data_IF_355632464510
#
_entry.id   IF_355632464510
#
_cell.length_a   1.000
_cell.length_b   1.000
_cell.length_c   1.000
_cell.angle_alpha   90.00
_cell.angle_beta   90.00
_cell.angle_gamma   90.00
#
_symmetry.space_group_name_H-M   'P 1'
#
loop_
_entity.id
_entity.type
_entity.pdbx_description
1 polymer ?
#
# COMPACT_ATOMS: atom_id res chain seq x y z
N UNK A 1 -23.28 -39.34 -10.30
CA UNK A 1 -24.81 -38.78 -9.78
C UNK A 1 -23.93 -37.40 -9.84
N UNK A 2 -24.20 -36.66 -11.13
CA UNK A 2 -23.67 -35.56 -11.81
C UNK A 2 -23.79 -34.63 -11.13
N UNK A 3 -22.14 -33.86 -11.37
CA UNK A 3 -21.74 -32.41 -10.81
C UNK A 3 -21.85 -31.45 -11.95
N UNK A 4 -23.16 -31.38 -12.88
CA UNK A 4 -22.85 -30.40 -14.26
C UNK A 4 -23.87 -29.27 -12.97
N UNK A 5 -22.69 -28.73 -12.82
CA UNK A 5 -22.50 -26.89 -12.28
C UNK A 5 -23.41 -26.09 -13.47
N UNK A 6 -24.58 -25.76 -13.56
CA UNK A 6 -25.24 -24.57 -14.24
C UNK A 6 -24.72 -23.21 -14.37
N UNK A 7 -23.57 -23.20 -15.11
CA UNK A 7 -23.38 -21.70 -15.59
C UNK A 7 -24.00 -21.56 -17.07
N UNK A 8 -24.62 -21.83 -17.29
CA UNK A 8 -25.51 -20.61 -18.55
C UNK A 8 -26.02 -19.79 -18.05
N UNK A 9 -25.62 -18.63 -17.59
CA UNK A 9 -26.74 -17.14 -16.92
C UNK A 9 -26.44 -16.77 -18.26
N UNK A 10 -27.76 -17.02 -19.16
CA UNK A 10 -28.02 -16.50 -19.93
C UNK A 10 -27.81 -14.75 -20.57
N UNK A 11 -26.68 -14.68 -21.32
CA UNK A 11 -25.94 -13.32 -21.30
C UNK A 11 -27.31 -12.05 -22.04
N UNK A 12 -28.39 -12.58 -22.44
CA UNK A 12 -29.26 -11.81 -22.64
C UNK A 12 -30.25 -10.65 -21.28
N UNK A 13 -30.28 -11.71 -19.97
CA UNK A 13 -30.76 -11.10 -18.71
C UNK A 13 -29.03 -9.85 -18.66
N UNK A 14 -28.03 -9.76 -18.71
CA UNK A 14 -27.13 -8.62 -18.25
C UNK A 14 -27.59 -7.88 -18.57
N UNK A 15 -27.69 -6.21 -18.05
CA UNK A 15 -28.44 -5.16 -19.12
C UNK A 15 -27.17 -4.64 -19.90
N UNK A 16 -27.64 -4.33 -21.56
CA UNK A 16 -26.44 -4.07 -22.32
C UNK A 16 -25.22 -3.36 -22.07
N UNK A 17 -25.27 -1.99 -21.10
CA UNK A 17 -24.26 -1.21 -20.57
C UNK A 17 -23.36 -2.10 -19.78
N UNK A 18 -23.82 -3.37 -19.46
CA UNK A 18 -22.50 -4.12 -18.43
C UNK A 18 -22.08 -5.48 -19.37
N UNK A 19 -22.80 -5.90 -20.58
CA UNK A 19 -22.39 -6.69 -21.35
C UNK A 19 -20.64 -6.31 -21.65
N UNK A 20 -19.58 -7.13 -21.51
CA UNK A 20 -18.68 -7.10 -22.26
C UNK A 20 -18.86 -7.24 -23.92
N UNK A 21 -18.09 -6.88 -24.69
CA UNK A 21 -18.09 -6.99 -26.11
C UNK A 21 -17.83 -8.32 -26.31
N UNK A 22 -18.31 -9.32 -26.64
CA UNK A 22 -18.14 -10.71 -27.36
C UNK A 22 -16.83 -10.67 -28.43
N UNK A 23 -16.06 -11.06 -28.66
CA UNK A 23 -14.73 -11.38 -29.89
C UNK A 23 -14.29 -10.52 -29.87
N UNK A 24 -14.06 -9.65 -28.67
CA UNK A 24 -12.85 -8.66 -29.26
C UNK A 24 -12.26 -8.31 -28.03
N UNK A 25 -10.69 -7.85 -28.29
CA UNK A 25 -9.82 -8.03 -26.88
C UNK A 25 -10.93 -6.44 -26.69
N UNK A 26 -11.36 -6.23 -25.63
CA UNK A 26 -11.93 -5.19 -24.54
C UNK A 26 -10.94 -4.72 -23.51
N UNK A 27 -10.90 -3.64 -23.00
CA UNK A 27 -10.30 -2.90 -21.87
C UNK A 27 -11.62 -2.61 -20.76
N UNK A 28 -11.63 -2.88 -20.11
CA UNK A 28 -11.73 -2.58 -18.93
C UNK A 28 -11.52 -1.20 -18.08
N UNK A 29 -12.42 -0.06 -18.60
CA UNK A 29 -12.16 0.99 -17.79
C UNK A 29 -12.85 1.45 -16.70
N UNK A 30 -12.27 1.69 -15.77
CA UNK A 30 -12.74 2.27 -14.32
C UNK A 30 -12.32 4.02 -14.25
N UNK A 31 -13.34 4.46 -13.85
CA UNK A 31 -13.98 5.85 -13.73
C UNK A 31 -14.92 5.99 -12.36
N UNK A 32 -14.34 7.20 -12.15
CA UNK A 32 -15.57 8.04 -10.74
C UNK A 32 -17.19 7.92 -11.35
N UNK A 33 -17.06 8.18 -12.71
CA UNK A 33 -18.20 7.76 -12.91
C UNK A 33 -19.40 6.47 -13.22
N UNK A 34 -18.63 5.42 -13.87
CA UNK A 34 -18.83 4.06 -13.51
C UNK A 34 -17.51 3.33 -14.48
N UNK A 35 -18.04 1.80 -13.84
CA UNK A 35 -16.92 0.97 -15.48
C UNK A 35 -16.87 0.68 -16.13
N UNK A 36 -16.27 0.72 -17.07
CA UNK A 36 -17.02 0.93 -19.06
C UNK A 36 -16.43 0.11 -19.29
N UNK A 37 -16.59 -0.98 -20.59
CA UNK A 37 -16.04 -1.92 -21.12
C UNK A 37 -15.95 -1.33 -22.77
N UNK A 38 -14.54 -0.67 -23.21
CA UNK A 38 -14.03 -0.31 -24.35
C UNK A 38 -13.79 -0.97 -24.89
N UNK A 39 -13.79 -1.13 -26.28
CA UNK A 39 -12.43 -2.41 -27.40
C UNK A 39 -11.85 -0.74 -27.83
N UNK A 40 -10.73 -1.56 -27.41
CA UNK A 40 -9.47 -0.60 -27.84
C UNK A 40 -8.33 -0.94 -28.80
N UNK A 41 -8.11 -0.09 -30.31
CA UNK A 41 -7.13 -0.70 -30.77
C UNK A 41 -5.70 -0.30 -30.79
N UNK A 42 -4.56 -1.10 -30.52
CA UNK A 42 -3.50 -0.68 -30.13
C UNK A 42 -2.72 -0.06 -31.73
N UNK A 43 -1.86 1.25 -31.66
CA UNK A 43 -1.08 1.51 -33.06
C UNK A 43 0.22 0.14 -32.60
N UNK A 44 0.28 -0.43 -34.15
CA UNK A 44 1.11 -1.35 -34.09
C UNK A 44 2.19 -1.33 -35.50
N UNK A 45 2.12 -0.21 -36.26
CA UNK A 45 3.29 0.75 -36.73
C UNK A 45 4.61 0.43 -36.64
N UNK A 46 5.42 0.09 -37.03
CA UNK A 46 7.38 0.56 -37.12
C UNK A 46 7.57 1.74 -35.92
N UNK A 47 7.74 1.53 -34.57
CA UNK A 47 8.05 2.67 -33.99
C UNK A 47 6.58 3.35 -33.32
N UNK A 48 6.23 2.24 -32.99
CA UNK A 48 4.95 2.78 -32.26
C UNK A 48 5.21 2.25 -30.89
N UNK A 49 4.78 3.24 -29.94
CA UNK A 49 5.09 3.15 -28.54
C UNK A 49 4.66 1.69 -28.10
N UNK A 50 5.64 1.23 -26.65
CA UNK A 50 4.44 0.03 -25.91
C UNK A 50 3.38 0.16 -25.72
N UNK A 51 2.38 -0.80 -25.63
CA UNK A 51 0.88 -0.42 -25.41
C UNK A 51 0.66 0.63 -23.92
N UNK A 52 1.48 -0.14 -23.02
CA UNK A 52 1.18 0.89 -21.53
C UNK A 52 1.46 2.16 -21.97
N UNK A 53 2.34 2.81 -22.90
CA UNK A 53 2.82 3.91 -23.17
C UNK A 53 1.52 4.95 -23.81
N UNK A 54 0.74 4.30 -24.92
CA UNK A 54 -0.42 3.96 -25.48
C UNK A 54 -1.51 4.88 -25.18
N UNK A 55 -1.76 4.32 -23.86
CA UNK A 55 -2.82 3.81 -22.92
C UNK A 55 -2.42 5.36 -22.12
N UNK A 56 -1.32 5.38 -21.49
CA UNK A 56 -0.53 6.65 -20.69
C UNK A 56 -1.29 8.13 -21.21
N UNK A 57 -0.72 7.86 -22.38
CA UNK A 57 -0.47 9.14 -23.65
C UNK A 57 -2.43 9.23 -23.71
N UNK A 58 -2.92 8.24 -23.85
CA UNK A 58 -4.91 8.29 -23.59
C UNK A 58 -5.03 8.91 -21.85
N UNK A 59 -4.44 9.02 -21.36
CA UNK A 59 -4.81 9.45 -19.92
C UNK A 59 -5.19 8.61 -19.13
N UNK A 60 -4.87 6.99 -19.37
CA UNK A 60 -5.50 5.81 -18.93
C UNK A 60 -4.22 5.35 -18.24
N UNK A 61 -4.30 4.57 -16.91
CA UNK A 61 -3.42 4.17 -15.98
C UNK A 61 -3.21 2.69 -16.28
N UNK A 62 -2.53 1.80 -16.92
CA UNK A 62 -3.05 0.98 -16.74
C UNK A 62 -2.51 -0.27 -15.45
N UNK A 63 -3.59 -1.24 -15.30
CA UNK A 63 -3.04 -2.03 -14.09
C UNK A 63 -2.05 -2.97 -14.22
N UNK A 64 -1.52 -3.09 -15.90
CA UNK A 64 -0.55 -4.37 -15.29
C UNK A 64 0.06 -3.58 -17.10
N UNK A 65 1.43 -3.53 -16.76
CA UNK A 65 2.47 -3.59 -18.19
C UNK A 65 2.80 -3.93 -19.67
N UNK A 66 2.33 -4.94 -19.25
CA UNK A 66 2.36 -5.96 -20.40
C UNK A 66 1.26 -6.36 -21.14
N UNK A 67 0.07 -6.63 -20.47
CA UNK A 67 -0.96 -7.56 -21.09
C UNK A 67 -2.35 -6.50 -20.48
N UNK A 68 -2.67 -5.34 -20.07
CA UNK A 68 -3.48 -4.55 -20.06
C UNK A 68 -4.92 -4.93 -19.85
N UNK A 69 -5.66 -5.57 -19.04
CA UNK A 69 -7.08 -5.78 -19.70
C UNK A 69 -7.67 -4.85 -19.09
N UNK A 70 -7.23 -4.13 -17.47
CA UNK A 70 -7.89 -3.19 -17.01
C UNK A 70 -7.20 -2.10 -17.08
N UNK A 71 -7.64 -0.38 -17.13
CA UNK A 71 -7.15 0.53 -16.73
C UNK A 71 -7.86 1.57 -16.21
N UNK A 72 -7.48 2.60 -15.45
CA UNK A 72 -7.88 3.12 -14.50
C UNK A 72 -7.33 4.81 -15.03
N UNK A 73 -9.02 5.96 -14.52
CA UNK A 73 -8.52 7.13 -14.95
C UNK A 73 -8.02 8.06 -13.79
N UNK A 74 -6.99 8.70 -14.23
CA UNK A 74 -6.37 9.55 -13.31
C UNK A 74 -7.29 10.06 -12.27
N UNK A 75 -8.69 10.63 -13.10
CA UNK A 75 -10.09 10.62 -11.44
C UNK A 75 -10.13 9.76 -10.56
N UNK A 76 -10.55 8.22 -11.22
CA UNK A 76 -10.46 7.50 -10.26
C UNK A 76 -9.65 7.36 -8.84
N UNK A 77 -8.09 7.37 -9.49
CA UNK A 77 -7.13 7.13 -8.84
C UNK A 77 -6.87 8.24 -7.29
N UNK A 78 -6.77 9.33 -8.51
CA UNK A 78 -6.80 10.64 -7.24
C UNK A 78 -8.10 10.92 -6.25
N UNK A 79 -9.47 10.62 -6.84
CA UNK A 79 -10.67 10.39 -5.72
C UNK A 79 -10.40 8.93 -4.81
N UNK A 80 -10.03 7.79 -5.58
CA UNK A 80 -9.75 7.40 -4.11
C UNK A 80 -9.04 7.51 -3.00
N UNK A 81 -7.54 8.37 -3.49
CA UNK A 81 -6.63 8.62 -2.21
C UNK A 81 -7.69 9.87 -1.31
N UNK A 82 -8.39 10.56 -1.92
CA UNK A 82 -9.29 11.53 -1.20
C UNK A 82 -10.47 10.65 -0.33
N UNK A 83 -11.22 9.87 -0.92
CA UNK A 83 -12.15 8.99 0.13
C UNK A 83 -11.22 8.06 1.38
N UNK A 84 -10.03 7.43 0.86
CA UNK A 84 -9.62 7.23 1.81
C UNK A 84 -8.76 8.31 3.11
N UNK A 85 -8.54 8.53 2.61
CA UNK A 85 -7.97 10.27 3.64
C UNK A 85 -8.86 10.45 4.76
N UNK A 86 -9.99 11.10 3.73
CA UNK A 86 -10.88 12.12 4.67
C UNK A 86 -11.73 10.70 5.07
N UNK A 87 -12.55 10.15 4.27
CA UNK A 87 -13.65 9.04 4.62
C UNK A 87 -13.18 7.95 5.95
N UNK A 88 -11.66 7.59 5.05
CA UNK A 88 -11.38 5.73 6.20
C UNK A 88 -11.56 4.71 5.20
N UNK A 89 -12.29 5.16 4.01
CA UNK A 89 -12.57 4.07 2.75
C UNK A 89 -11.85 3.03 2.63
N UNK A 90 -11.87 2.13 2.99
CA UNK A 90 -11.18 0.82 2.09
C UNK A 90 -11.43 1.03 0.60
N UNK A 91 -10.15 0.30 0.09
CA UNK A 91 -10.23 -0.22 -1.56
C UNK A 91 -11.47 -0.93 -2.19
N UNK A 92 -11.81 -1.93 -1.24
CA UNK A 92 -12.69 -2.62 -1.32
C UNK A 92 -14.55 -2.14 -1.41
N UNK A 93 -14.51 -1.04 -0.18
CA UNK A 93 -15.72 -0.23 -0.01
C UNK A 93 -15.82 1.02 -1.04
N UNK A 94 -14.68 1.37 -1.26
CA UNK A 94 -15.01 2.18 -2.68
C UNK A 94 -15.25 1.56 -4.25
N UNK A 95 -14.23 0.43 -3.78
CA UNK A 95 -14.36 -0.21 -5.74
C UNK A 95 -16.55 -0.34 -5.39
N UNK A 96 -16.58 -1.17 -4.14
CA UNK A 96 -18.28 -1.68 -4.14
C UNK A 96 -19.09 -0.16 -4.36
N UNK A 97 -18.47 1.06 -3.73
CA UNK A 97 -19.06 2.19 -4.01
C UNK A 97 -19.34 2.58 -5.56
N UNK A 98 -18.17 2.02 -6.69
CA UNK A 98 -18.13 2.37 -7.71
C UNK A 98 -18.73 1.27 -8.45
N UNK A 99 -19.51 -0.08 -7.72
CA UNK A 99 -20.61 -0.68 -8.79
C UNK A 99 -21.71 -0.61 -8.79
N UNK A 100 -21.92 0.02 -7.56
CA UNK A 100 -22.94 0.82 -7.15
C UNK A 100 -23.47 1.74 -7.89
N UNK A 101 -22.97 2.74 -8.52
CA UNK A 101 -22.62 4.25 -9.69
C UNK A 101 -23.10 3.76 -10.36
N UNK A 102 -21.93 2.52 -10.89
CA UNK A 102 -22.36 1.80 -12.41
C UNK A 102 -23.48 1.09 -13.01
N UNK A 103 -24.13 0.02 -11.63
CA UNK A 103 -25.05 -0.29 -11.84
C UNK A 103 -25.47 -0.86 -10.44
N UNK A 104 -27.06 0.36 -9.80
CA UNK A 104 -27.37 0.20 -8.66
C UNK A 104 -28.16 -1.06 -8.57
N UNK A 105 -28.91 -1.40 -9.82
CA UNK A 105 -30.12 -2.74 -9.43
C UNK A 105 -29.32 -4.20 -9.49
N UNK A 106 -27.85 -4.08 -10.37
CA UNK A 106 -27.37 -5.18 -10.34
C UNK A 106 -25.76 -5.13 -10.28
N UNK A 107 -25.11 -4.46 -8.63
CA UNK A 107 -24.13 -4.41 -8.65
C UNK A 107 -23.04 -5.67 -8.78
N UNK A 108 -23.27 -6.20 -8.40
CA UNK A 108 -22.97 -8.10 -8.39
C UNK A 108 -22.39 -8.38 -9.96
N UNK A 109 -22.79 -7.63 -11.01
CA UNK A 109 -22.61 -7.99 -12.53
C UNK A 109 -21.60 -7.43 -12.50
N UNK A 110 -21.05 -6.14 -11.91
CA UNK A 110 -19.90 -5.14 -12.44
C UNK A 110 -18.59 -6.05 -11.84
N UNK A 111 -17.84 -6.12 -12.64
CA UNK A 111 -16.21 -7.10 -12.12
C UNK A 111 -15.57 -6.14 -11.26
N UNK A 112 -15.17 -7.26 -10.37
CA UNK A 112 -14.61 -6.81 -9.29
C UNK A 112 -13.41 -6.64 -9.22
N UNK A 113 -12.13 -4.67 -9.59
CA UNK A 113 -11.08 -4.94 -10.00
C UNK A 113 -10.25 -3.68 -8.73
N UNK A 114 -11.09 -3.91 -7.36
CA UNK A 114 -10.04 -3.49 -6.19
C UNK A 114 -8.66 -3.39 -5.83
N UNK A 115 -8.38 -4.77 -6.30
CA UNK A 115 -6.82 -5.41 -6.28
C UNK A 115 -6.36 -4.70 -6.96
N UNK A 116 -6.26 -4.26 -8.40
CA UNK A 116 -5.45 -3.60 -9.35
C UNK A 116 -5.36 -1.74 -8.81
N UNK A 117 -6.56 -1.62 -8.19
CA UNK A 117 -6.58 -0.06 -8.08
C UNK A 117 -5.70 0.40 -7.23
N UNK A 118 -4.96 -0.15 -6.23
CA UNK A 118 -4.82 0.07 -4.88
C UNK A 118 -3.07 0.44 -4.90
N UNK A 119 -2.60 -0.30 -5.64
CA UNK A 119 -0.86 -0.40 -5.23
C UNK A 119 -0.35 0.50 -5.71
N UNK A 120 -0.18 0.52 -7.37
CA UNK A 120 1.22 1.50 -7.81
C UNK A 120 0.83 2.73 -7.98
N UNK A 121 -0.34 3.50 -7.63
CA UNK A 121 -0.53 5.44 -7.93
C UNK A 121 -0.08 5.77 -6.75
N UNK A 122 0.00 5.32 -5.30
CA UNK A 122 0.28 6.01 -4.37
C UNK A 122 2.23 5.92 -4.42
N UNK A 123 2.47 4.88 -4.59
CA UNK A 123 3.99 4.92 -4.85
C UNK A 123 4.33 5.72 -5.70
N UNK A 124 4.12 5.83 -6.97
CA UNK A 124 4.17 6.95 -8.34
C UNK A 124 3.96 8.57 -7.41
N UNK A 125 2.98 8.89 -7.09
CA UNK A 125 2.63 10.01 -6.38
C UNK A 125 3.54 10.51 -5.44
N UNK A 126 4.13 9.41 -4.65
CA UNK A 126 5.00 9.76 -3.11
C UNK A 126 6.42 9.81 -4.17
N UNK A 127 6.86 9.23 -5.13
CA UNK A 127 8.43 9.06 -6.01
C UNK A 127 8.12 10.65 -6.79
N UNK A 128 6.89 10.88 -7.35
CA UNK A 128 7.02 12.50 -7.72
C UNK A 128 7.18 13.81 -6.78
N UNK A 129 6.69 13.34 -5.91
CA UNK A 129 6.38 14.26 -4.46
C UNK A 129 8.12 14.66 -4.08
N UNK A 130 8.96 13.43 -3.90
CA UNK A 130 10.48 13.11 -3.67
C UNK A 130 11.34 13.65 -4.73
N UNK A 131 10.73 14.04 -5.77
CA UNK A 131 11.34 14.00 -7.10
C UNK A 131 12.24 13.03 -7.76
N UNK A 132 12.05 11.97 -7.65
CA UNK A 132 12.29 10.58 -8.23
C UNK A 132 11.61 10.17 -9.32
N UNK A 133 10.80 10.76 -10.09
CA UNK A 133 10.38 10.82 -11.66
C UNK A 133 11.62 10.67 -12.22
N UNK A 134 12.62 11.66 -12.48
CA UNK A 134 13.48 11.79 -13.54
C UNK A 134 14.95 11.18 -13.17
N UNK A 135 14.97 10.43 -11.90
CA UNK A 135 16.43 10.23 -11.17
C UNK A 135 16.52 8.38 -11.83
N UNK A 136 17.07 8.20 -12.35
CA UNK A 136 17.70 6.78 -12.68
C UNK A 136 17.89 6.18 -11.18
N UNK A 137 17.69 6.80 -10.07
CA UNK A 137 18.48 6.44 -8.63
C UNK A 137 17.16 5.84 -7.51
N UNK A 138 17.14 4.72 -6.61
CA UNK A 138 16.36 4.39 -6.34
C UNK A 138 16.36 5.50 -5.19
N UNK A 139 15.56 5.68 -4.28
CA UNK A 139 15.70 6.15 -3.17
C UNK A 139 16.77 5.57 -2.00
N UNK A 140 17.22 6.06 -1.05
CA UNK A 140 17.61 5.71 -0.10
C UNK A 140 16.56 5.37 1.09
N UNK A 141 17.63 4.50 2.56
CA UNK A 141 16.73 4.32 3.31
C UNK A 141 15.70 5.62 3.99
N UNK A 142 14.72 5.50 4.18
CA UNK A 142 13.89 6.57 4.41
C UNK A 142 13.54 8.18 3.76
N UNK A 143 14.60 7.73 2.53
CA UNK A 143 14.44 9.16 1.78
C UNK A 143 12.70 9.67 1.53
N UNK A 144 11.69 8.72 1.62
CA UNK A 144 10.98 9.05 0.72
C UNK A 144 9.97 9.42 2.11
N UNK A 145 10.25 9.18 3.51
CA UNK A 145 9.87 9.82 4.45
C UNK A 145 9.86 10.85 5.08
N UNK A 146 9.14 12.04 5.40
CA UNK A 146 9.07 13.10 6.19
C UNK A 146 9.48 12.98 7.34
N UNK A 147 10.41 13.80 7.66
CA UNK A 147 10.48 14.12 9.31
C UNK A 147 10.21 14.84 9.86
N UNK A 148 10.34 15.41 10.82
CA UNK A 148 9.94 16.59 11.69
C UNK A 148 10.76 17.70 10.97
N UNK A 149 9.35 19.10 10.60
CA UNK A 149 10.28 20.25 9.93
C UNK A 149 10.73 20.84 11.08
N UNK A 150 10.29 21.08 12.02
CA UNK A 150 10.43 21.58 13.29
C UNK A 150 11.53 21.59 14.20
N UNK A 151 11.50 20.01 14.89
CA UNK A 151 12.81 19.34 14.91
C UNK A 151 14.02 19.87 14.78
N UNK A 152 15.04 20.24 15.67
CA UNK A 152 16.29 20.73 14.60
C UNK A 152 16.97 19.41 14.00
N UNK A 153 16.88 19.40 12.47
CA UNK A 153 17.94 18.40 12.14
C UNK A 153 19.67 18.83 11.87
N UNK A 154 20.41 17.90 11.88
CA UNK A 154 21.79 17.78 11.27
C UNK A 154 21.35 18.32 9.92
N UNK A 155 22.10 19.47 9.62
CA UNK A 155 22.63 19.94 7.92
C UNK A 155 21.46 21.33 7.79
N UNK A 156 20.14 21.06 8.13
CA UNK A 156 19.34 22.04 8.10
C UNK A 156 19.05 23.24 9.30
N UNK A 157 19.61 22.84 10.58
CA UNK A 157 20.49 23.95 11.58
C UNK A 157 22.01 24.29 11.80
N UNK A 158 22.27 25.41 11.21
CA UNK A 158 23.61 25.65 11.51
C UNK A 158 23.98 26.41 12.77
N UNK A 159 24.04 24.74 13.57
CA UNK A 159 24.28 25.58 15.00
C UNK A 159 26.05 25.11 15.25
N UNK A 160 26.38 26.01 15.80
CA UNK A 160 28.21 25.96 16.35
C UNK A 160 28.22 25.28 17.00
N UNK A 161 29.84 24.20 17.14
CA UNK A 161 29.54 23.24 17.71
C UNK A 161 29.64 23.47 19.65
N UNK A 162 29.60 24.52 19.75
CA UNK A 162 29.82 25.12 21.42
C UNK A 162 27.67 25.37 21.84
N UNK A 163 26.76 25.32 20.63
CA UNK A 163 25.55 25.05 20.97
C UNK A 163 24.88 24.27 20.99
N UNK A 164 25.38 23.15 20.83
CA UNK A 164 24.82 21.57 20.48
C UNK A 164 24.08 20.93 21.79
N UNK A 165 24.57 21.38 23.09
CA UNK A 165 24.09 21.09 24.54
C UNK A 165 23.37 21.80 25.02
N UNK A 166 22.50 22.98 23.92
CA UNK A 166 21.57 23.87 24.30
C UNK A 166 19.88 22.60 24.17
N UNK A 167 18.98 22.86 25.32
CA UNK A 167 18.16 22.43 24.74
C UNK A 167 17.30 23.05 23.87
N UNK A 168 17.53 24.09 23.18
CA UNK A 168 17.20 24.22 21.75
C UNK A 168 17.57 23.46 20.68
N UNK A 169 18.36 22.47 21.19
CA UNK A 169 19.26 21.86 19.61
C UNK A 169 18.49 20.55 20.16
N UNK A 170 18.25 19.71 21.59
CA UNK A 170 18.21 18.55 21.65
C UNK A 170 16.83 18.47 21.01
N UNK A 171 17.30 16.80 20.64
CA UNK A 171 15.82 16.15 19.63
C UNK A 171 15.74 15.19 20.78
N UNK A 172 14.42 14.73 21.63
CA UNK A 172 13.92 14.06 22.63
C UNK A 172 12.63 12.72 21.78
N UNK A 173 13.36 11.40 21.70
CA UNK A 173 12.38 10.67 21.05
C UNK A 173 11.76 9.82 22.20
N UNK A 174 10.71 9.61 21.56
CA UNK A 174 9.47 8.71 22.33
C UNK A 174 9.51 7.20 21.21
N UNK A 175 9.04 6.17 21.92
CA UNK A 175 8.89 4.57 21.25
C UNK A 175 7.88 4.55 21.71
N UNK A 176 6.48 3.67 20.85
CA UNK A 176 5.95 2.67 21.21
C UNK A 176 5.30 2.03 20.69
N UNK A 177 4.20 1.11 20.93
CA UNK A 177 3.95 -0.39 20.35
C UNK A 177 2.92 -0.55 20.16
N UNK A 178 2.08 -0.62 18.68
CA UNK A 178 0.94 -1.18 18.55
C UNK A 178 0.44 -2.59 18.22
N UNK A 179 -0.08 -2.66 19.10
CA UNK A 179 -0.25 -4.59 19.36
C UNK A 179 -1.69 -4.92 19.04
N UNK A 180 -1.95 -4.04 18.05
CA UNK A 180 -3.07 -4.42 17.68
C UNK A 180 -3.21 -5.01 15.99
N UNK A 181 -1.66 -3.84 15.19
CA UNK A 181 -1.97 -4.04 13.79
C UNK A 181 -0.94 -5.80 13.64
N UNK A 182 -2.23 -6.29 13.27
CA UNK A 182 -1.56 -8.09 12.72
C UNK A 182 -1.39 -8.44 11.09
N UNK A 183 -0.41 -9.13 10.65
CA UNK A 183 -0.07 -9.44 9.70
C UNK A 183 0.01 -10.80 9.78
N UNK A 184 -0.79 -11.16 8.43
CA UNK A 184 -1.05 -12.85 8.21
C UNK A 184 0.03 -13.03 7.92
N UNK A 185 0.22 -14.40 7.37
CA UNK A 185 1.14 -14.76 6.41
C UNK A 185 0.92 -14.79 5.43
N UNK A 186 1.46 -14.67 4.56
CA UNK A 186 0.91 -14.45 3.14
C UNK A 186 0.48 -16.06 2.67
N UNK A 187 -0.06 -16.36 1.81
CA UNK A 187 -0.21 -17.91 1.23
C UNK A 187 1.01 -18.56 0.16
N UNK A 188 1.51 -17.49 -0.16
CA UNK A 188 2.89 -17.72 -1.06
C UNK A 188 3.83 -16.74 -1.03
N UNK A 189 4.71 -17.10 -0.58
CA UNK A 189 6.08 -16.39 -0.70
C UNK A 189 6.65 -15.79 -1.84
N UNK A 190 7.39 -16.60 -2.68
CA UNK A 190 7.22 -16.19 -3.35
C UNK A 190 7.27 -15.28 -4.49
N UNK A 191 6.15 -14.83 -3.92
CA UNK A 191 5.29 -13.59 -4.90
C UNK A 191 5.44 -12.54 -4.36
N UNK A 192 5.96 -12.44 -3.15
CA UNK A 192 6.16 -11.02 -2.39
C UNK A 192 7.04 -10.02 -3.15
N UNK A 193 6.22 -8.71 -3.49
CA UNK A 193 7.07 -8.39 -4.00
C UNK A 193 6.84 -6.41 -3.17
N UNK A 194 7.94 -6.34 -2.26
CA UNK A 194 7.81 -5.24 -1.53
C UNK A 194 8.04 -3.66 -2.67
N UNK A 195 7.40 -3.25 -2.50
CA UNK A 195 7.16 -1.62 -3.34
C UNK A 195 7.51 -0.48 -2.77
N UNK A 196 7.74 -0.67 -1.07
CA UNK A 196 8.76 0.36 -0.46
C UNK A 196 9.96 -0.06 0.49
N UNK A 197 10.19 -1.10 0.47
CA UNK A 197 10.82 -1.80 1.57
C UNK A 197 12.24 -0.49 2.23
N UNK A 198 12.10 -0.32 3.27
CA UNK A 198 13.08 0.27 3.85
C UNK A 198 12.95 2.08 3.46
N UNK A 199 12.15 2.03 2.33
CA UNK A 199 12.30 3.45 1.54
C UNK A 199 11.92 4.37 2.30
N UNK A 200 10.70 4.31 3.15
CA UNK A 200 9.49 4.88 4.21
C UNK A 200 9.87 4.75 5.61
N UNK A 201 8.77 5.26 6.05
CA UNK A 201 8.58 4.71 7.90
C UNK A 201 9.43 3.72 8.15
N UNK A 202 8.69 2.70 7.95
CA UNK A 202 9.29 0.75 7.98
C UNK A 202 10.94 0.84 7.83
N UNK A 203 11.32 -0.19 8.74
CA UNK A 203 13.17 -0.77 8.46
C UNK A 203 13.09 -1.83 7.37
N UNK A 204 13.95 -1.60 7.13
CA UNK A 204 14.36 -2.90 5.31
C UNK A 204 14.38 -4.07 5.88
N UNK A 205 13.15 -4.74 4.91
CA UNK A 205 13.15 -6.13 5.66
C UNK A 205 14.32 -6.87 5.96
N UNK A 206 14.96 -7.19 4.82
CA UNK A 206 16.56 -8.32 5.42
C UNK A 206 17.27 -7.91 5.93
N UNK A 207 17.18 -6.50 6.46
CA UNK A 207 18.62 -6.25 7.43
C UNK A 207 17.83 -6.37 8.83
N UNK A 208 16.80 -5.88 9.35
CA UNK A 208 15.68 -6.30 10.00
C UNK A 208 15.75 -7.88 10.77
N UNK A 209 15.71 -8.65 9.19
CA UNK A 209 15.25 -10.22 9.53
C UNK A 209 17.06 -10.65 9.92
N UNK A 210 17.68 -9.94 9.68
CA UNK A 210 19.36 -10.29 10.04
C UNK A 210 19.75 -9.98 11.60
N UNK A 211 19.35 -8.74 11.72
CA UNK A 211 19.08 -8.56 13.28
C UNK A 211 18.47 -9.31 14.04
N UNK A 212 17.00 -9.62 13.95
CA UNK A 212 16.51 -10.77 14.47
C UNK A 212 17.11 -11.80 14.95
N UNK A 213 17.82 -12.67 14.26
CA UNK A 213 18.31 -13.82 14.16
C UNK A 213 19.90 -13.74 15.22
N UNK A 214 20.27 -12.57 14.62
CA UNK A 214 21.27 -12.05 15.64
C UNK A 214 21.09 -11.83 17.22
N UNK A 215 19.91 -11.61 17.56
CA UNK A 215 19.45 -11.21 18.70
C UNK A 215 18.87 -11.95 19.86
N UNK A 216 19.56 -12.28 20.42
CA UNK A 216 19.60 -13.35 22.27
C UNK A 216 18.19 -13.17 22.34
N UNK A 217 17.14 -13.21 22.79
CA UNK A 217 15.56 -12.85 23.38
C UNK A 217 15.74 -13.59 24.61
N UNK A 218 16.32 -12.54 25.90
CA UNK A 218 16.03 -12.77 27.09
C UNK A 218 14.52 -13.42 27.13
N UNK A 219 14.18 -14.26 27.81
CA UNK A 219 12.47 -14.35 28.54
C UNK A 219 12.72 -13.75 29.98
N UNK A 220 12.65 -12.56 29.98
CA UNK A 220 12.42 -12.08 31.19
C UNK A 220 10.65 -12.65 31.63
N UNK A 221 10.77 -13.34 32.57
CA UNK A 221 9.34 -13.79 33.69
C UNK A 221 9.03 -12.48 34.70
N UNK A 222 7.77 -12.65 34.05
CA UNK A 222 6.95 -11.05 34.33
C UNK A 222 7.08 -11.89 36.41
N UNK A 223 7.63 -11.26 37.55
CA UNK A 223 7.71 -11.85 38.55
C UNK A 223 6.25 -11.43 39.10
N UNK A 224 5.06 -10.97 38.75
CA UNK A 224 3.53 -10.61 39.13
C UNK A 224 3.04 -11.86 38.69
N UNK A 225 1.93 -12.30 40.00
CA UNK A 225 1.44 -13.50 39.28
C UNK A 225 0.15 -12.37 38.93
N UNK A 226 -0.24 -12.89 37.69
CA UNK A 226 -1.23 -12.50 36.70
C UNK A 226 -1.64 -10.99 35.73
N UNK A 227 -0.32 -10.84 35.53
CA UNK A 227 -0.06 -10.08 34.16
C UNK A 227 -0.73 -10.70 32.97
N UNK A 228 -2.46 -10.27 32.60
CA UNK A 228 -2.53 -11.09 31.39
C UNK A 228 -2.34 -10.54 30.45
N UNK A 229 -2.08 -9.13 30.75
CA UNK A 229 -1.91 -7.97 29.58
C UNK A 229 -0.56 -8.97 28.51
N UNK A 230 0.33 -8.87 29.64
CA UNK A 230 2.07 -9.64 28.71
C UNK A 230 2.00 -10.42 28.29
N UNK A 231 1.26 -11.59 29.26
CA UNK A 231 1.03 -13.36 28.74
C UNK A 231 0.30 -13.34 27.83
N UNK A 232 -0.96 -12.23 27.38
CA UNK A 232 -1.82 -12.28 26.11
C UNK A 232 -0.74 -11.79 24.62
N UNK A 233 0.15 -10.65 25.02
CA UNK A 233 0.81 -10.52 24.14
C UNK A 233 1.84 -11.01 23.34
N UNK A 234 2.14 -12.04 24.56
CA UNK A 234 3.09 -12.99 24.16
C UNK A 234 3.35 -14.62 23.61
N UNK A 235 1.64 -14.72 23.20
CA UNK A 235 1.07 -15.90 23.15
C UNK A 235 1.52 -15.58 21.77
N UNK A 236 2.46 -16.74 21.24
CA UNK A 236 2.36 -17.20 19.63
C UNK A 236 1.43 -17.36 19.32
N UNK A 237 0.94 -16.68 18.43
CA UNK A 237 -0.43 -16.81 17.38
C UNK A 237 0.35 -17.71 15.58
N UNK A 238 0.31 -18.67 15.46
CA UNK A 238 0.91 -19.63 14.42
C UNK A 238 0.38 -18.92 12.95
N UNK A 239 -0.32 -18.29 12.84
CA UNK A 239 -1.20 -17.73 11.86
C UNK A 239 -0.29 -16.59 11.61
N UNK A 240 -0.14 -15.55 12.21
CA UNK A 240 0.51 -14.21 12.42
C UNK A 240 2.12 -14.13 12.02
N UNK A 241 2.57 -13.45 10.88
CA UNK A 241 3.80 -13.02 10.12
C UNK A 241 4.06 -12.00 11.69
N UNK A 242 3.59 -11.11 11.84
CA UNK A 242 3.56 -9.96 13.18
C UNK A 242 2.12 -9.70 13.88
N UNK A 243 2.44 -9.05 15.22
CA UNK A 243 1.60 -9.06 15.71
C UNK A 243 1.20 -7.71 16.48
N UNK A 244 1.91 -6.90 15.59
CA UNK A 244 2.07 -5.79 16.04
C UNK A 244 3.12 -4.92 15.69
N UNK A 245 3.17 -3.24 15.82
CA UNK A 245 4.44 -2.52 14.90
C UNK A 245 4.80 -1.74 15.90
N UNK A 246 6.06 -1.36 16.22
CA UNK A 246 6.55 -0.07 16.45
C UNK A 246 7.29 1.46 16.05
N UNK A 247 7.08 1.96 16.87
CA UNK A 247 7.73 3.40 15.72
C UNK A 247 8.19 4.31 17.01
N UNK A 248 9.35 4.62 16.38
CA UNK A 248 9.94 6.16 17.18
C UNK A 248 9.50 7.12 16.39
N UNK A 249 8.89 8.32 17.49
CA UNK A 249 8.83 9.81 16.84
C UNK A 249 9.62 10.50 17.80
N UNK A 250 9.45 11.95 17.43
CA UNK A 250 9.98 13.09 17.72
C UNK A 250 8.82 13.22 19.08
N UNK A 251 9.54 13.66 20.09
CA UNK A 251 8.02 13.45 21.30
C UNK A 251 7.84 15.12 21.20
N UNK A 252 8.14 15.74 20.66
CA UNK A 252 7.74 17.38 20.81
C UNK A 252 6.78 17.62 19.75
N UNK A 253 7.00 16.85 18.95
CA UNK A 253 5.84 16.85 17.39
C UNK A 253 4.67 15.74 16.94
N UNK A 254 5.09 14.17 17.32
CA UNK A 254 4.50 13.32 16.93
C UNK A 254 5.09 12.62 15.57
N UNK A 255 5.75 13.54 15.09
CA UNK A 255 6.73 13.14 13.59
C UNK A 255 7.44 11.90 14.10
N UNK A 256 6.85 10.71 13.03
CA UNK A 256 7.20 9.32 13.42
C UNK A 256 9.00 9.47 12.23
N UNK A 257 10.45 8.89 13.13
CA UNK A 257 11.45 8.91 12.61
C UNK A 257 11.55 7.66 11.01
N UNK A 258 12.26 8.46 10.29
CA UNK A 258 12.71 7.55 9.06
C UNK A 258 13.37 6.41 9.28
N UNK A 259 12.68 5.34 8.62
CA UNK A 259 13.70 4.10 8.82
C UNK A 259 14.19 3.94 10.26
N UNK A 260 12.64 3.84 11.18
CA UNK A 260 12.39 3.27 12.64
C UNK A 260 11.10 2.53 12.77
N UNK A 261 10.16 2.45 11.95
CA UNK A 261 9.35 1.63 12.49
C UNK A 261 9.61 -0.09 11.96
N UNK A 262 9.32 -0.49 12.96
CA UNK A 262 9.24 -2.35 12.83
C UNK A 262 8.24 -3.00 13.15
N UNK A 263 8.08 -4.25 12.84
CA UNK A 263 6.98 -5.22 13.41
C UNK A 263 7.36 -5.69 14.23
N UNK A 264 6.66 -6.50 15.42
CA UNK A 264 6.59 -7.05 16.34
C UNK A 264 6.44 -8.53 15.97
N UNK A 265 6.96 -9.75 16.31
CA UNK A 265 6.72 -11.27 16.38
C UNK A 265 5.87 -11.91 17.23
N UNK A 266 6.45 -11.11 18.66
CA UNK A 266 5.67 -11.73 19.72
C UNK A 266 5.47 -10.86 20.37
N UNK A 267 4.46 -10.14 20.83
CA UNK A 267 4.38 -8.94 21.94
C UNK A 267 4.92 -7.53 21.57
N UNK A 268 5.84 -7.83 22.56
CA UNK A 268 7.07 -5.93 22.51
C UNK A 268 8.05 -6.89 21.66
N UNK A 269 8.43 -8.23 21.40
CA UNK A 269 9.37 -8.63 20.52
C UNK A 269 8.89 -8.86 19.52
#
# INVERSE_FOLDING_TARGET
>A
MDDQEWIDEDQECIPPHLRPPLHSDYLTIVDVTRVHFITVNYCHCPGSLLVHQQLLRGRLFPATLQRPSTAFTFHVLDDFIWDNLECGTSGSNYFSKLRRITSNVFPHLVPDRYRELLRKWRLLKLLKWNGFGHRSCTPQKGELALFCLACPQPGHVSASHNDIFRPKYSQTFIMDGNFKAEHMHEKCLDNQIWLMDGHGYMVTQSEYQAYLKGTHHAHERSTCNNHRAVNQANTSQGKLESTGISGTACAQHGCFIPHSVVDFQKGER
#
